data_IF_440698279193
#
_entry.id   IF_440698279193
#
_cell.length_a   1.000
_cell.length_b   1.000
_cell.length_c   1.000
_cell.angle_alpha   90.00
_cell.angle_beta   90.00
_cell.angle_gamma   90.00
#
_symmetry.space_group_name_H-M   'P 1'
#
loop_
_entity.id
_entity.type
_entity.pdbx_description
1 polymer ?
#
# COMPACT_ATOMS: atom_id res chain seq x y z
N UNK A 1 -7.25 18.83 11.20
CA UNK A 1 -5.70 18.07 11.69
C UNK A 1 -4.93 17.51 10.27
N UNK A 2 -3.98 18.04 10.31
CA UNK A 2 -3.08 17.57 9.17
C UNK A 2 -2.06 16.03 9.97
N UNK A 3 -2.36 14.83 9.27
CA UNK A 3 -1.22 13.93 9.97
C UNK A 3 0.05 14.41 9.64
N UNK A 4 0.90 13.48 10.53
CA UNK A 4 2.31 13.92 10.56
C UNK A 4 2.89 13.00 9.85
N UNK A 5 3.87 13.67 9.44
CA UNK A 5 5.01 13.01 8.05
C UNK A 5 4.02 12.94 7.19
N UNK A 6 5.04 12.09 6.39
CA UNK A 6 5.03 12.27 4.61
C UNK A 6 3.57 11.27 4.26
N UNK A 7 3.14 11.58 3.16
CA UNK A 7 1.93 10.56 2.73
C UNK A 7 2.45 9.60 2.07
N UNK A 8 2.37 8.16 2.20
CA UNK A 8 3.41 7.22 1.31
C UNK A 8 2.76 7.53 0.24
N UNK A 9 3.55 6.89 -1.53
CA UNK A 9 3.13 7.08 -3.10
C UNK A 9 2.49 6.01 -2.77
N UNK A 10 1.81 5.66 -3.89
CA UNK A 10 1.04 4.40 -4.37
C UNK A 10 2.22 3.88 -4.83
N UNK A 11 1.19 2.50 -5.08
CA UNK A 11 2.12 1.59 -5.60
C UNK A 11 2.00 0.77 -6.97
N UNK A 12 3.11 0.28 -7.75
CA UNK A 12 2.47 0.14 -9.13
C UNK A 12 2.27 -1.27 -9.18
N UNK A 13 1.80 -2.15 -10.04
CA UNK A 13 1.58 -3.07 -10.11
C UNK A 13 2.47 -4.38 -9.17
N UNK A 14 3.49 -4.65 -9.69
CA UNK A 14 4.57 -5.03 -9.49
C UNK A 14 5.54 -4.75 -8.18
N UNK A 15 5.10 -3.27 -7.78
CA UNK A 15 5.37 -2.62 -6.41
C UNK A 15 4.65 -3.68 -5.18
N UNK A 16 3.19 -3.16 -5.94
CA UNK A 16 2.37 -3.71 -4.88
C UNK A 16 2.52 -5.72 -4.22
N UNK A 17 2.96 -6.19 -5.66
CA UNK A 17 3.00 -7.95 -5.31
C UNK A 17 4.23 -7.70 -4.41
N UNK A 18 5.37 -7.09 -4.22
CA UNK A 18 6.51 -6.80 -3.57
C UNK A 18 6.24 -6.64 -2.05
N UNK A 19 5.44 -5.62 -2.02
CA UNK A 19 4.94 -4.97 -0.73
C UNK A 19 4.10 -5.88 0.04
N UNK A 20 2.76 -6.62 -0.75
CA UNK A 20 2.43 -7.75 -0.23
C UNK A 20 3.34 -8.99 0.07
N UNK A 21 4.26 -9.41 -0.55
CA UNK A 21 5.17 -10.31 0.14
C UNK A 21 6.08 -10.08 1.66
N UNK A 22 6.44 -8.46 1.04
CA UNK A 22 7.29 -8.68 2.55
C UNK A 22 6.30 -8.39 3.49
N UNK A 23 4.99 -7.60 4.18
CA UNK A 23 4.26 -7.70 4.85
C UNK A 23 3.87 -9.27 4.97
N UNK A 24 3.70 -10.00 3.95
CA UNK A 24 3.30 -11.87 4.59
C UNK A 24 4.55 -11.99 5.73
N UNK A 25 5.78 -11.77 5.48
CA UNK A 25 7.05 -12.57 5.80
C UNK A 25 7.18 -11.75 6.71
N UNK A 26 6.65 -10.52 7.16
CA UNK A 26 7.53 -9.18 8.05
C UNK A 26 8.72 -8.63 7.56
N UNK A 27 9.87 -9.75 7.01
CA UNK A 27 11.28 -9.04 6.62
C UNK A 27 11.16 -10.10 5.07
N UNK A 28 12.28 -9.88 4.46
CA UNK A 28 12.37 -11.01 3.12
C UNK A 28 13.55 -9.71 2.51
N UNK A 29 14.60 -10.76 2.43
CA UNK A 29 15.54 -10.78 1.24
C UNK A 29 14.99 -10.60 -0.33
N UNK A 30 15.86 -9.73 -1.29
CA UNK A 30 15.55 -9.99 -2.65
C UNK A 30 15.12 -11.23 -3.04
N UNK A 31 15.98 -12.14 -2.67
CA UNK A 31 15.75 -13.55 -3.31
C UNK A 31 14.73 -14.12 -3.07
N UNK A 32 14.06 -13.94 -1.63
CA UNK A 32 13.13 -14.72 -1.00
C UNK A 32 11.68 -14.17 -1.64
N UNK A 33 12.12 -12.94 -2.13
CA UNK A 33 10.46 -12.05 -2.68
C UNK A 33 10.69 -12.42 -4.06
N UNK A 34 12.11 -12.65 -4.84
CA UNK A 34 12.04 -13.39 -6.79
C UNK A 34 11.56 -14.27 -6.26
N UNK A 35 11.85 -15.59 -5.34
CA UNK A 35 11.27 -16.66 -5.48
C UNK A 35 9.87 -17.16 -5.35
N UNK A 36 9.62 -16.01 -4.57
CA UNK A 36 7.75 -16.47 -3.99
C UNK A 36 7.42 -15.85 -5.51
N UNK A 37 7.10 -14.93 -6.07
CA UNK A 37 6.81 -14.11 -7.18
C UNK A 37 7.11 -14.94 -8.62
N UNK A 38 8.26 -15.65 -8.55
CA UNK A 38 8.71 -16.09 -9.79
C UNK A 38 7.47 -17.47 -10.11
N UNK A 39 6.93 -17.55 -10.68
CA UNK A 39 6.40 -18.81 -10.61
C UNK A 39 4.85 -18.86 -10.54
N UNK A 40 4.38 -17.66 -10.09
CA UNK A 40 2.89 -17.55 -9.99
C UNK A 40 2.14 -17.03 -11.23
N UNK A 41 2.59 -17.39 -12.35
CA UNK A 41 1.53 -17.40 -13.54
C UNK A 41 2.21 -16.77 -14.66
N UNK A 42 2.63 -15.09 -14.08
CA UNK A 42 3.14 -14.61 -15.09
C UNK A 42 4.37 -15.00 -15.05
N UNK A 43 5.23 -14.17 -16.52
CA UNK A 43 6.63 -14.47 -16.70
C UNK A 43 7.86 -14.14 -15.33
N UNK A 44 8.27 -14.85 -15.30
CA UNK A 44 9.48 -14.75 -14.24
C UNK A 44 10.71 -13.72 -14.65
N UNK A 45 11.14 -12.83 -13.77
CA UNK A 45 11.85 -11.70 -13.61
C UNK A 45 13.02 -12.28 -13.35
N UNK A 46 14.42 -10.83 -13.70
CA UNK A 46 15.32 -11.38 -13.02
C UNK A 46 15.93 -10.44 -11.85
N UNK A 47 16.72 -11.18 -10.63
CA UNK A 47 16.94 -10.98 -9.35
C UNK A 47 17.22 -9.39 -9.45
N UNK A 48 18.05 -8.81 -10.79
CA UNK A 48 18.21 -7.54 -10.74
C UNK A 48 16.98 -6.19 -10.35
N UNK A 49 16.41 -6.73 -11.36
CA UNK A 49 14.56 -6.28 -11.51
C UNK A 49 13.87 -6.23 -9.67
N UNK A 50 13.92 -7.31 -9.18
CA UNK A 50 13.75 -7.15 -8.10
C UNK A 50 14.30 -6.26 -7.10
N UNK A 51 15.70 -6.01 -7.47
CA UNK A 51 16.77 -5.52 -6.45
C UNK A 51 16.48 -4.50 -6.83
N UNK A 52 16.58 -3.96 -8.22
CA UNK A 52 15.98 -2.42 -8.06
C UNK A 52 14.55 -1.79 -7.65
N UNK A 53 13.54 -2.81 -7.54
CA UNK A 53 12.06 -2.76 -6.81
C UNK A 53 12.80 -2.13 -5.76
N UNK A 54 13.29 -3.07 -5.05
CA UNK A 54 12.96 -3.04 -3.59
C UNK A 54 14.10 -1.49 -2.72
N UNK A 55 15.04 -1.73 -3.70
CA UNK A 55 15.75 -0.83 -3.25
C UNK A 55 15.09 0.78 -3.42
N UNK A 56 14.05 1.25 -4.67
CA UNK A 56 13.40 2.12 -5.12
C UNK A 56 12.26 2.43 -4.11
N UNK A 57 11.73 1.13 -3.49
CA UNK A 57 10.93 0.88 -2.36
C UNK A 57 11.40 1.69 -1.21
N UNK A 58 12.37 1.19 -0.78
CA UNK A 58 13.22 1.85 0.65
C UNK A 58 13.39 3.27 0.31
N UNK A 59 13.82 3.76 -1.08
CA UNK A 59 14.14 5.15 -1.00
C UNK A 59 13.03 5.97 -1.01
N UNK A 60 12.01 5.32 -1.72
CA UNK A 60 10.34 6.13 -1.11
C UNK A 60 9.97 6.08 -0.01
N UNK A 61 10.61 5.58 1.27
CA UNK A 61 10.34 5.22 2.55
C UNK A 61 9.33 4.36 2.73
N UNK A 62 9.16 3.42 2.07
CA UNK A 62 8.39 2.13 2.07
C UNK A 62 8.60 0.57 2.20
N UNK A 63 10.19 0.78 2.55
CA UNK A 63 10.81 -0.17 3.22
C UNK A 63 12.18 -0.02 3.66
N UNK A 64 12.49 -0.23 4.37
CA UNK A 64 13.76 -0.07 5.30
C UNK A 64 14.84 -1.30 5.32
N UNK A 65 16.10 -1.13 4.88
CA UNK A 65 17.00 -2.16 4.77
C UNK A 65 17.61 -2.03 5.73
N UNK A 66 18.01 -3.34 6.32
CA UNK A 66 18.97 -3.93 7.24
C UNK A 66 19.93 -5.08 6.43
N UNK A 67 20.83 -4.58 6.69
CA UNK A 67 22.35 -5.48 6.54
C UNK A 67 22.92 -6.15 7.33
N UNK A 68 22.77 -7.86 7.09
CA UNK A 68 23.44 -8.86 7.89
C UNK A 68 23.93 -9.96 7.12
N UNK A 69 24.92 -10.27 7.57
CA UNK A 69 26.12 -10.56 6.79
C UNK A 69 26.27 -9.55 6.00
N UNK A 70 26.29 -11.06 4.43
CA UNK A 70 26.29 -10.61 2.98
C UNK A 70 24.96 -9.71 2.23
N UNK A 71 23.60 -10.15 3.18
CA UNK A 71 22.33 -10.30 2.64
C UNK A 71 21.73 -8.83 3.40
N UNK A 72 21.30 -8.16 2.71
CA UNK A 72 20.14 -7.39 2.92
C UNK A 72 18.81 -7.45 3.11
N UNK A 73 18.18 -7.38 4.39
CA UNK A 73 17.14 -7.62 4.43
C UNK A 73 16.01 -6.22 4.76
N UNK A 74 14.72 -6.65 4.46
CA UNK A 74 13.82 -5.38 3.83
C UNK A 74 12.73 -6.02 4.80
N UNK A 75 12.11 -4.52 5.62
CA UNK A 75 10.79 -4.35 6.22
C UNK A 75 10.29 -3.62 6.09
N UNK A 76 8.80 -3.46 5.85
CA UNK A 76 7.91 -2.56 5.71
C UNK A 76 8.06 -1.86 6.90
N UNK A 77 7.96 -0.12 6.52
CA UNK A 77 7.63 1.05 7.39
C UNK A 77 6.54 0.98 7.89
N UNK A 78 5.55 0.92 7.42
CA UNK A 78 4.16 0.96 7.49
C UNK A 78 3.54 -0.56 7.54
N UNK A 79 2.95 -0.71 8.25
CA UNK A 79 1.56 -2.33 8.16
C UNK A 79 0.94 -1.57 6.86
N UNK A 80 0.18 -2.94 6.50
CA UNK A 80 -0.55 -2.87 5.56
C UNK A 80 -1.94 -2.55 5.96
N UNK A 81 -2.08 -2.14 6.98
CA UNK A 81 -3.93 -1.37 7.44
C UNK A 81 -2.91 -0.41 7.31
N UNK A 82 -2.14 0.49 8.03
CA UNK A 82 -1.53 1.85 7.99
C UNK A 82 -1.27 2.60 6.63
N UNK A 83 -0.69 1.61 5.97
CA UNK A 83 -0.42 2.14 4.11
C UNK A 83 -1.87 1.90 3.81
N UNK A 84 -2.81 1.24 4.01
CA UNK A 84 -3.88 1.26 2.79
C UNK A 84 -4.98 2.72 4.36
N UNK A 85 -4.36 3.07 5.15
CA UNK A 85 -5.38 4.18 5.85
C UNK A 85 -4.63 5.30 5.26
N UNK A 86 -3.72 5.49 5.33
CA UNK A 86 -2.85 6.99 4.61
C UNK A 86 -3.17 7.10 3.44
N UNK A 87 -2.93 5.68 2.18
CA UNK A 87 -3.38 5.74 0.66
C UNK A 87 -4.92 6.52 0.66
N UNK A 88 -5.88 6.03 1.61
CA UNK A 88 -7.15 5.71 1.25
C UNK A 88 -7.57 7.17 1.48
N UNK A 89 -7.01 7.93 2.61
CA UNK A 89 -7.30 9.44 3.14
C UNK A 89 -6.64 10.39 1.99
N UNK A 90 -5.48 10.42 1.58
CA UNK A 90 -5.01 10.68 0.88
C UNK A 90 -5.46 10.80 -0.56
N UNK A 91 -5.65 9.93 -1.44
CA UNK A 91 -7.06 9.81 -2.20
C UNK A 91 -8.05 10.56 -2.29
N UNK A 92 -9.08 9.95 -1.51
CA UNK A 92 -10.22 10.84 -0.90
C UNK A 92 -10.09 12.57 -0.98
N UNK A 93 -8.56 12.73 -0.41
CA UNK A 93 -8.57 14.29 0.11
C UNK A 93 -7.86 14.97 -1.57
N UNK A 94 -7.25 14.50 -2.36
CA UNK A 94 -7.05 14.60 -3.63
C UNK A 94 -7.96 14.82 -4.60
N UNK A 95 -9.08 13.78 -4.59
CA UNK A 95 -10.29 14.09 -5.49
C UNK A 95 -11.14 15.13 -4.89
N UNK A 96 -10.89 15.42 -3.80
CA UNK A 96 -11.83 16.43 -3.29
C UNK A 96 -11.02 17.82 -3.80
N UNK A 97 -9.96 18.32 -3.43
CA UNK A 97 -9.54 19.05 -3.72
C UNK A 97 -9.41 19.64 -5.50
N UNK A 98 -9.44 18.62 -6.42
CA UNK A 98 -9.33 18.26 -7.45
C UNK A 98 -10.74 18.72 -8.49
N UNK A 99 -11.88 18.12 -7.83
CA UNK A 99 -13.35 18.27 -7.85
C UNK A 99 -14.33 19.02 -7.11
N UNK A 100 -14.00 19.18 -5.71
CA UNK A 100 -14.48 20.04 -5.08
C UNK A 100 -16.19 19.22 -4.76
N UNK A 101 -16.96 19.96 -5.02
CA UNK A 101 -18.23 19.18 -4.71
C UNK A 101 -18.77 18.12 -5.53
N UNK A 102 -18.46 18.11 -6.42
CA UNK A 102 -18.84 16.95 -7.32
C UNK A 102 -18.35 15.87 -7.04
N UNK A 103 -17.19 15.83 -6.22
CA UNK A 103 -16.74 14.78 -5.54
C UNK A 103 -17.20 14.17 -4.81
N UNK A 104 -17.76 15.37 -3.61
CA UNK A 104 -18.85 14.55 -2.53
C UNK A 104 -20.12 14.39 -2.70
N UNK A 105 -20.57 14.87 -3.75
CA UNK A 105 -21.96 14.54 -4.88
C UNK A 105 -21.63 13.11 -5.11
N UNK A 106 -20.91 12.71 -5.90
CA UNK A 106 -20.52 11.35 -6.43
C UNK A 106 -20.44 10.01 -5.48
N UNK A 107 -19.72 10.73 -4.25
CA UNK A 107 -19.08 9.69 -2.80
C UNK A 107 -20.27 9.37 -2.11
N UNK A 108 -21.35 10.70 -2.12
CA UNK A 108 -22.69 10.33 -1.45
C UNK A 108 -23.48 9.13 -1.98
N UNK A 109 -23.59 9.32 -3.35
CA UNK A 109 -24.62 8.35 -4.49
C UNK A 109 -23.79 7.24 -4.36
N UNK A 110 -22.83 6.91 -3.98
CA UNK A 110 -22.09 5.36 -3.97
C UNK A 110 -22.22 4.74 -2.62
N UNK A 111 -22.32 6.08 -1.46
CA UNK A 111 -22.69 4.97 -0.07
C UNK A 111 -24.23 5.01 0.37
N UNK A 112 -24.93 5.93 -0.96
CA UNK A 112 -26.33 5.42 -0.95
C UNK A 112 -26.60 3.77 -1.59
N UNK A 113 -25.81 3.65 -2.10
CA UNK A 113 -26.11 2.45 -3.13
C UNK A 113 -25.54 1.16 -2.44
N UNK A 114 -24.86 1.32 -1.32
CA UNK A 114 -24.08 0.03 -1.01
C UNK A 114 -25.06 -0.59 -0.09
N UNK A 115 -25.11 -1.98 0.23
CA UNK A 115 -25.95 -3.16 0.64
C UNK A 115 -26.15 -2.63 1.94
N UNK A 116 -27.67 -3.34 2.59
CA UNK A 116 -27.13 -2.84 4.35
C UNK A 116 -26.18 -3.12 5.19
N UNK A 117 -25.99 -4.12 5.11
CA UNK A 117 -24.53 -4.71 5.90
C UNK A 117 -23.29 -3.86 5.54
N UNK A 118 -22.76 -3.03 4.44
CA UNK A 118 -21.60 -2.59 4.05
C UNK A 118 -22.37 -1.15 4.92
N UNK A 119 -23.21 -0.75 4.51
CA UNK A 119 -24.19 0.47 5.38
C UNK A 119 -24.32 0.80 6.84
N UNK A 120 -24.31 -0.44 7.28
CA UNK A 120 -24.16 -0.81 9.52
C UNK A 120 -22.71 -0.48 8.98
N UNK A 121 -21.84 -0.90 8.71
CA UNK A 121 -20.35 -0.67 8.86
C UNK A 121 -20.10 0.40 8.81
N UNK A 122 -20.45 0.76 7.84
CA UNK A 122 -19.93 2.54 7.72
C UNK A 122 -20.91 3.42 8.90
N UNK A 123 -21.82 3.12 9.37
CA UNK A 123 -22.33 3.63 10.42
C UNK A 123 -21.49 3.40 11.76
N UNK A 124 -21.14 2.39 11.84
CA UNK A 124 -20.73 1.90 13.02
C UNK A 124 -18.89 2.38 13.20
N UNK A 125 -18.21 2.44 12.18
CA UNK A 125 -16.97 2.74 11.57
C UNK A 125 -17.32 4.93 12.35
N UNK A 126 -18.28 5.61 11.33
CA UNK A 126 -18.31 6.96 11.75
C UNK A 126 -18.51 7.27 13.20
N UNK A 127 -19.51 6.46 13.95
CA UNK A 127 -19.84 6.52 15.52
C UNK A 127 -18.32 5.99 15.84
N UNK A 128 -17.54 5.00 15.63
CA UNK A 128 -16.94 4.61 16.99
C UNK A 128 -15.36 5.33 16.80
N UNK A 129 -15.26 6.39 15.87
CA UNK A 129 -14.32 7.54 16.29
C UNK A 129 -14.47 9.01 16.61
#
# INVERSE_FOLDING_TARGET
>A
MEPSGPVPPPLHELEQAVMDEVWRREQASVREVMEALNGRGDADRAYTTYMTIMSRLDSKGLLSRRREGKTDFYRAVYTRDRYADLRARATIDSVVDQFGDVALTHIARQMARLDPQHRRSLQRIARGT
#
